data_IF_536652070782
#
_entry.id   IF_536652070782
#
_cell.length_a   1.000
_cell.length_b   1.000
_cell.length_c   1.000
_cell.angle_alpha   90.00
_cell.angle_beta   90.00
_cell.angle_gamma   90.00
#
_symmetry.space_group_name_H-M   'P 1'
#
loop_
_entity.id
_entity.type
_entity.pdbx_description
1 polymer ?
#
# COMPACT_ATOMS: atom_id res chain seq x y z
N UNK A 1 22.80 11.18 -16.86
CA UNK A 1 21.60 10.36 -16.09
C UNK A 1 21.41 8.97 -17.31
N UNK A 2 20.75 7.97 -16.77
CA UNK A 2 21.12 6.35 -17.41
C UNK A 2 20.05 5.81 -17.06
N UNK A 3 18.89 5.72 -17.72
CA UNK A 3 17.90 5.11 -17.19
C UNK A 3 17.60 3.83 -17.99
N UNK A 4 17.51 2.87 -17.26
CA UNK A 4 17.57 1.46 -17.49
C UNK A 4 15.39 1.10 -17.66
N UNK A 5 15.32 0.80 -19.35
CA UNK A 5 13.88 0.51 -19.82
C UNK A 5 13.82 -0.49 -19.13
N UNK A 6 13.75 -1.29 -19.06
CA UNK A 6 13.91 -2.97 -18.39
C UNK A 6 13.31 -3.11 -16.98
N UNK A 7 13.43 -1.65 -16.19
CA UNK A 7 13.12 -1.37 -14.91
C UNK A 7 12.07 -0.03 -15.14
N UNK A 8 11.75 0.37 -15.66
CA UNK A 8 11.17 1.23 -15.73
C UNK A 8 9.84 1.14 -16.17
N UNK A 9 8.38 1.97 -15.75
CA UNK A 9 7.38 2.26 -16.20
C UNK A 9 6.39 3.43 -16.23
N UNK A 10 5.94 3.78 -16.72
CA UNK A 10 5.05 4.79 -17.24
C UNK A 10 3.58 4.90 -16.35
N UNK A 11 3.41 5.88 -15.51
CA UNK A 11 2.29 6.11 -15.22
C UNK A 11 1.54 7.71 -15.51
N UNK A 12 0.41 7.69 -16.33
CA UNK A 12 -0.16 8.43 -16.77
C UNK A 12 -1.34 8.97 -15.63
N UNK A 13 -1.22 9.94 -15.14
CA UNK A 13 -2.47 10.30 -13.91
C UNK A 13 -3.44 10.81 -14.85
N UNK A 14 -4.92 10.51 -15.22
CA UNK A 14 -5.82 10.89 -15.35
C UNK A 14 -7.15 9.99 -14.85
N UNK A 15 -7.99 10.93 -14.86
CA UNK A 15 -9.67 10.19 -14.35
C UNK A 15 -9.99 9.67 -15.71
N UNK A 16 -9.86 9.86 -16.63
CA UNK A 16 -10.07 9.14 -18.13
C UNK A 16 -8.65 8.25 -18.47
N UNK A 17 -8.93 7.08 -18.98
CA UNK A 17 -7.62 6.15 -19.54
C UNK A 17 -7.33 6.99 -20.57
N UNK A 18 -6.21 7.37 -20.93
CA UNK A 18 -5.23 7.78 -21.86
C UNK A 18 -4.10 6.93 -22.31
N UNK A 19 -3.81 7.23 -23.34
CA UNK A 19 -2.51 5.93 -23.85
C UNK A 19 -1.71 7.16 -23.95
N UNK A 20 -0.37 7.32 -23.89
CA UNK A 20 0.54 7.94 -23.49
C UNK A 20 1.92 7.25 -24.07
N UNK A 21 2.43 7.87 -25.17
CA UNK A 21 3.32 6.42 -25.71
C UNK A 21 4.79 7.23 -25.32
N UNK A 22 5.61 7.02 -23.76
CA UNK A 22 6.41 7.89 -23.45
C UNK A 22 7.74 7.05 -23.39
N UNK A 23 8.82 7.61 -25.00
CA UNK A 23 9.79 6.86 -25.16
C UNK A 23 11.41 7.25 -24.31
N UNK A 24 12.32 6.40 -23.78
CA UNK A 24 13.13 6.71 -23.24
C UNK A 24 14.17 6.38 -24.58
N UNK A 25 15.58 6.73 -25.11
CA UNK A 25 15.82 6.09 -26.17
C UNK A 25 15.04 5.72 -27.33
N UNK A 26 15.23 4.52 -27.79
CA UNK A 26 14.07 3.79 -28.74
C UNK A 26 13.11 3.24 -28.74
N UNK A 27 12.92 2.49 -27.15
CA UNK A 27 12.03 1.89 -26.22
C UNK A 27 10.83 2.74 -25.90
N UNK A 28 9.98 1.98 -25.98
CA UNK A 28 8.30 2.67 -25.49
C UNK A 28 8.32 2.01 -23.96
N UNK A 29 8.27 2.63 -23.02
CA UNK A 29 8.15 2.40 -21.33
C UNK A 29 6.51 2.17 -21.74
N UNK A 30 6.55 0.40 -21.04
CA UNK A 30 5.26 0.41 -20.69
C UNK A 30 4.38 0.88 -19.94
N UNK A 31 3.34 1.49 -20.11
CA UNK A 31 1.73 2.11 -19.36
C UNK A 31 0.89 1.40 -18.26
N UNK A 32 1.69 1.61 -16.78
CA UNK A 32 0.60 1.00 -15.81
C UNK A 32 -0.69 1.36 -15.47
N UNK A 33 -1.11 1.02 -14.95
CA UNK A 33 -2.73 1.48 -13.77
C UNK A 33 -2.43 1.49 -13.07
N UNK A 34 -1.54 0.46 -11.48
CA UNK A 34 -1.25 0.82 -10.50
C UNK A 34 -0.05 0.56 -10.45
N UNK A 35 0.70 1.31 -9.45
CA UNK A 35 2.51 1.06 -9.05
C UNK A 35 2.35 1.00 -7.72
N UNK A 36 3.21 0.28 -7.56
CA UNK A 36 4.04 -0.11 -5.55
C UNK A 36 5.03 0.34 -5.40
N UNK A 37 5.24 1.16 -4.74
CA UNK A 37 6.50 2.16 -4.33
C UNK A 37 6.82 2.66 -3.07
N UNK A 38 7.98 2.00 -2.28
CA UNK A 38 8.45 1.84 -0.97
C UNK A 38 6.35 1.76 -0.34
N UNK A 39 6.45 -0.28 -0.64
CA UNK A 39 4.91 -0.26 -0.03
C UNK A 39 3.58 0.56 0.08
N UNK A 40 3.89 1.69 -0.58
CA UNK A 40 2.74 2.73 -1.48
C UNK A 40 1.97 2.05 -2.47
N UNK A 41 0.27 1.83 -2.68
CA UNK A 41 0.08 1.31 -3.97
C UNK A 41 -0.41 2.82 -4.76
N UNK A 42 -0.13 3.29 -5.75
CA UNK A 42 -0.72 4.44 -6.76
C UNK A 42 -1.39 4.14 -7.33
N UNK A 43 -2.47 4.65 -7.94
CA UNK A 43 -3.34 4.55 -9.12
C UNK A 43 -3.35 5.92 -10.10
N UNK A 44 -3.08 5.30 -11.74
CA UNK A 44 -3.50 6.11 -12.42
C UNK A 44 -4.65 7.80 -12.24
N UNK A 45 -6.05 6.68 -11.47
CA UNK A 45 -6.65 8.05 -11.08
C UNK A 45 -5.94 8.76 -10.23
N UNK A 46 -4.93 9.04 -9.83
CA UNK A 46 -4.74 9.66 -8.86
C UNK A 46 -5.82 9.79 -7.18
N UNK A 47 -6.31 8.31 -7.07
CA UNK A 47 -7.51 7.85 -5.81
C UNK A 47 -6.50 6.98 -4.75
N UNK A 48 -6.33 7.30 -3.62
CA UNK A 48 -5.88 7.16 -2.66
C UNK A 48 -6.62 5.66 -1.95
N UNK A 49 -8.08 5.94 -2.22
CA UNK A 49 -9.16 5.13 -1.79
C UNK A 49 -8.65 3.29 -1.91
N UNK A 50 -8.19 2.86 -2.96
CA UNK A 50 -8.10 1.58 -3.26
C UNK A 50 -6.47 1.41 -2.12
N UNK A 51 -5.41 2.28 -2.13
CA UNK A 51 -4.42 2.18 -1.12
C UNK A 51 -4.91 2.08 0.33
N UNK A 52 -6.29 2.96 1.12
CA UNK A 52 -6.58 2.79 1.85
C UNK A 52 -7.43 1.56 2.66
N UNK A 53 -8.39 0.98 1.50
CA UNK A 53 -8.75 0.03 1.61
C UNK A 53 -7.71 -1.33 1.97
N UNK A 54 -6.69 -1.42 1.02
CA UNK A 54 -5.83 -2.33 1.46
C UNK A 54 -5.19 -2.19 2.45
N UNK A 55 -4.84 -1.35 2.91
CA UNK A 55 -4.46 -0.67 4.17
C UNK A 55 -5.17 -1.73 5.69
N UNK A 56 -6.48 -0.88 5.23
CA UNK A 56 -7.48 -1.55 6.11
C UNK A 56 -7.67 -2.69 5.76
N UNK A 57 -7.60 -3.92 4.91
CA UNK A 57 -7.57 -5.15 4.43
C UNK A 57 -6.49 -5.62 5.23
N UNK A 58 -5.41 -5.43 5.41
CA UNK A 58 -3.74 -6.02 6.53
C UNK A 58 -4.25 -5.99 7.51
N UNK A 59 -4.53 -4.52 8.17
CA UNK A 59 -4.39 -4.52 9.91
C UNK A 59 -5.74 -5.66 9.51
N UNK A 60 -7.15 -5.29 9.08
CA UNK A 60 -8.22 -6.24 9.85
C UNK A 60 -7.58 -7.83 9.69
N UNK A 61 -6.97 -8.22 8.65
CA UNK A 61 -6.44 -9.86 9.00
C UNK A 61 -5.49 -10.14 10.32
N UNK A 62 -4.94 -9.05 10.42
CA UNK A 62 -3.56 -8.86 11.78
C UNK A 62 -4.71 -8.97 13.02
N UNK A 63 -5.90 -7.86 12.79
CA UNK A 63 -6.20 -7.77 13.99
C UNK A 63 -7.39 -9.18 14.08
N UNK A 64 -7.96 -9.83 13.12
CA UNK A 64 -8.72 -10.89 13.46
C UNK A 64 -7.61 -12.20 14.11
N UNK A 65 -6.30 -11.95 13.68
CA UNK A 65 -5.39 -13.37 14.12
C UNK A 65 -5.27 -12.73 15.97
N UNK A 66 -4.71 -11.61 15.97
CA UNK A 66 -4.51 -11.31 17.61
C UNK A 66 -5.91 -11.15 18.48
N UNK A 67 -6.83 -11.28 17.77
CA UNK A 67 -8.21 -11.39 18.73
C UNK A 67 -8.07 -12.52 19.57
N UNK A 68 -7.35 -13.70 19.34
CA UNK A 68 -7.68 -14.75 19.72
C UNK A 68 -6.70 -14.62 20.91
N UNK A 69 -5.31 -13.98 21.08
CA UNK A 69 -4.29 -14.19 21.72
C UNK A 69 -4.14 -12.69 22.67
N UNK A 70 -4.74 -12.04 22.24
CA UNK A 70 -4.59 -10.52 22.50
C UNK A 70 -5.68 -9.84 23.58
N UNK A 71 -6.82 -9.84 22.45
CA UNK A 71 -7.68 -9.30 23.07
C UNK A 71 -9.18 -9.80 23.82
N UNK A 72 -8.99 -11.51 24.18
CA UNK A 72 -9.76 -12.06 24.68
C UNK A 72 -9.61 -12.35 25.57
N UNK A 73 -7.98 -12.51 25.87
CA UNK A 73 -7.07 -13.15 26.87
C UNK A 73 -7.20 -12.32 28.14
N UNK A 74 -7.61 -13.24 29.42
CA UNK A 74 -7.98 -12.52 30.50
C UNK A 74 -7.11 -11.99 31.20
N UNK A 75 -5.44 -12.60 31.22
CA UNK A 75 -3.99 -13.11 31.60
C UNK A 75 -3.53 -11.18 31.37
N UNK A 76 -3.87 -11.14 30.03
CA UNK A 76 -3.23 -9.54 29.82
C UNK A 76 -4.08 -8.39 30.10
N UNK A 77 -3.41 -7.20 30.98
CA UNK A 77 -3.97 -6.42 31.51
C UNK A 77 -4.47 -5.17 30.14
N UNK A 78 -5.49 -4.50 30.61
CA UNK A 78 -5.63 -3.33 29.65
C UNK A 78 -4.55 -2.77 29.05
N UNK A 79 -3.68 -2.21 29.72
CA UNK A 79 -2.52 -1.56 29.49
C UNK A 79 -2.06 -1.98 28.16
N UNK A 80 -1.45 -3.45 28.20
CA UNK A 80 -0.92 -4.21 27.69
C UNK A 80 -1.30 -4.78 26.03
N UNK A 81 -2.87 -4.90 26.22
CA UNK A 81 -4.06 -4.97 24.92
C UNK A 81 -3.64 -3.38 24.35
N UNK A 82 -3.70 -2.14 24.85
CA UNK A 82 -3.62 -1.22 23.55
C UNK A 82 -1.76 -0.89 23.65
N UNK A 83 -1.35 -1.42 23.86
CA UNK A 83 0.03 -1.22 23.76
C UNK A 83 0.48 -1.88 22.53
N UNK A 84 -0.44 -3.29 22.59
CA UNK A 84 0.08 -4.11 21.49
C UNK A 84 -1.41 -3.86 20.07
N UNK A 85 -2.24 -3.25 20.26
CA UNK A 85 -3.26 -2.55 19.37
C UNK A 85 -2.40 -1.85 18.52
N UNK A 86 -1.97 -0.61 19.73
CA UNK A 86 -0.88 0.97 19.11
C UNK A 86 0.23 0.04 17.96
N UNK A 87 0.96 -0.48 18.83
CA UNK A 87 1.87 -1.26 18.12
C UNK A 87 2.01 -1.89 16.82
N UNK A 88 0.87 -2.68 16.93
CA UNK A 88 0.57 -3.63 15.35
C UNK A 88 -0.24 -2.89 14.32
N UNK A 89 -1.56 -3.07 15.13
CA UNK A 89 -2.62 -2.67 14.10
C UNK A 89 -2.41 -1.20 13.79
N UNK A 90 -2.60 -0.01 14.19
CA UNK A 90 -2.17 0.86 14.04
C UNK A 90 -1.46 1.40 13.45
N UNK A 91 -0.09 0.89 13.69
CA UNK A 91 1.55 1.01 12.65
C UNK A 91 1.11 0.30 11.44
N UNK A 92 -0.16 -0.59 11.22
CA UNK A 92 -0.18 -1.39 10.10
C UNK A 92 -0.99 -0.41 9.16
N UNK A 93 -1.83 0.52 9.73
CA UNK A 93 -2.53 1.14 9.23
C UNK A 93 -1.90 2.88 8.80
N UNK A 94 -1.43 2.88 9.75
CA UNK A 94 -0.21 4.11 9.38
C UNK A 94 0.51 4.28 8.60
N UNK A 95 1.30 3.11 9.19
CA UNK A 95 2.95 3.56 8.67
C UNK A 95 3.23 3.29 7.10
N UNK A 96 4.03 4.08 6.24
CA UNK A 96 4.49 4.42 5.05
C UNK A 96 5.39 3.28 5.34
N UNK A 97 5.71 2.16 4.07
CA UNK A 97 6.69 1.20 4.41
C UNK A 97 8.05 1.43 4.34
#
# INVERSE_FOLDING_TARGET
MKISTSKSEAMVLNRKKVECLLRVKEEILPQVEEFKYLGVLFTCEGRIEQEIDRRIGVASAVMRTLHRYVVVKRELSQKAKLSIYRSIVVSTLTSFG
#
